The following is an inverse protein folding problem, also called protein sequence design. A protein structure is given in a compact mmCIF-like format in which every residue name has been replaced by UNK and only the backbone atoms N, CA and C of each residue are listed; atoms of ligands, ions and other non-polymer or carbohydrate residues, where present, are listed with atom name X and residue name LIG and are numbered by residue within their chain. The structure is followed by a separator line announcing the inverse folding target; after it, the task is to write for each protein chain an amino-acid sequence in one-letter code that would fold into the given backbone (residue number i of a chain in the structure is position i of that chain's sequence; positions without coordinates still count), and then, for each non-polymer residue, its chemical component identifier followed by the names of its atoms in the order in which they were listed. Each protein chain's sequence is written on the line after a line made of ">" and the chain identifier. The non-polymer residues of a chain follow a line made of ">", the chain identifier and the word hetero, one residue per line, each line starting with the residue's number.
data_IF_821838850173
#
_entry.id   IF_821838850173
#
_cell.length_a   1.000
_cell.length_b   1.000
_cell.length_c   1.000
_cell.angle_alpha   90.00
_cell.angle_beta   90.00
_cell.angle_gamma   90.00
#
_symmetry.space_group_name_H-M   'P 1'
#
loop_
_entity.id
_entity.type
_entity.pdbx_description
1 polymer ?
#
# COMPACT_ATOMS: atom_id res chain seq x y z
N UNK A 1 -25.36 -13.65 4.77
CA UNK A 1 -24.40 -12.76 4.55
C UNK A 1 -23.95 -11.34 3.77
N UNK A 2 -23.78 -10.56 3.94
CA UNK A 2 -24.07 -9.56 3.41
C UNK A 2 -22.81 -9.50 2.75
N UNK A 3 -22.61 -9.64 1.31
CA UNK A 3 -21.32 -9.50 0.41
C UNK A 3 -20.76 -7.69 0.96
N UNK A 4 -19.70 -7.64 0.99
CA UNK A 4 -19.13 -6.65 1.43
C UNK A 4 -18.86 -5.91 0.55
N UNK A 5 -18.77 -4.46 0.07
CA UNK A 5 -18.34 -3.57 -1.16
C UNK A 5 -17.06 -4.30 -1.79
N UNK A 6 -16.24 -4.18 -0.89
CA UNK A 6 -14.64 -4.79 -1.50
C UNK A 6 -14.80 -6.03 -2.47
N UNK A 7 -15.58 -6.95 -1.46
CA UNK A 7 -15.65 -8.62 -1.88
C UNK A 7 -16.22 -8.66 -4.18
N UNK A 8 -16.89 -7.62 -4.32
CA UNK A 8 -17.58 -7.64 -5.21
C UNK A 8 -16.46 -6.70 -6.39
N UNK A 9 -15.57 -6.38 -5.66
CA UNK A 9 -15.02 -5.10 -6.82
C UNK A 9 -13.91 -6.07 -7.22
N UNK A 10 -13.52 -6.29 -8.21
CA UNK A 10 -12.64 -6.77 -9.53
C UNK A 10 -11.09 -6.82 -9.35
N UNK A 11 -11.36 -4.77 -8.61
CA UNK A 11 -9.78 -4.57 -8.96
C UNK A 11 -9.29 -4.37 -7.83
N UNK A 12 -9.87 -4.66 -6.80
CA UNK A 12 -9.23 -5.76 -4.93
C UNK A 12 -9.52 -6.94 -4.72
N UNK A 13 -9.00 -7.93 -5.96
CA UNK A 13 -9.53 -9.24 -5.62
C UNK A 13 -8.10 -10.04 -5.08
N UNK A 14 -7.13 -9.22 -5.81
CA UNK A 14 -5.97 -9.83 -4.94
C UNK A 14 -5.21 -9.54 -4.03
N UNK A 15 -6.02 -8.37 -2.78
CA UNK A 15 -5.52 -8.09 -1.62
C UNK A 15 -5.62 -9.28 -0.66
N UNK A 16 -6.39 -10.28 -0.53
CA UNK A 16 -6.19 -11.35 0.35
C UNK A 16 -4.73 -12.12 -0.41
N UNK A 17 -4.56 -12.15 -1.28
CA UNK A 17 -3.19 -12.97 -1.62
C UNK A 17 -2.39 -12.35 -1.13
N UNK A 18 -1.74 -11.22 -1.32
CA UNK A 18 -1.17 -10.25 -0.54
C UNK A 18 -1.14 -10.79 0.68
N UNK A 19 -1.66 -10.53 1.10
CA UNK A 19 -1.81 -10.83 3.10
C UNK A 19 -1.31 -12.31 3.13
N UNK A 20 -1.36 -13.33 2.50
CA UNK A 20 -1.43 -14.29 2.82
C UNK A 20 0.22 -14.87 2.30
N UNK A 21 0.71 -13.71 1.06
CA UNK A 21 1.97 -14.40 0.67
C UNK A 21 2.82 -13.67 2.10
N UNK A 22 2.51 -12.22 2.18
CA UNK A 22 3.26 -11.76 3.32
C UNK A 22 3.28 -12.56 4.51
N UNK A 23 2.53 -13.06 5.04
CA UNK A 23 2.33 -13.95 6.54
C UNK A 23 3.03 -15.32 6.06
N UNK A 24 3.17 -15.63 5.04
CA UNK A 24 3.97 -16.82 4.61
C UNK A 24 4.27 -17.10 3.01
N UNK A 25 5.86 -16.45 2.94
CA UNK A 25 6.81 -16.16 1.25
C UNK A 25 6.72 -17.96 0.71
N UNK A 26 6.04 -18.97 1.48
CA UNK A 26 6.73 -20.95 1.13
C UNK A 26 5.20 -20.81 -0.01
N UNK A 27 4.41 -20.33 0.25
CA UNK A 27 2.60 -20.43 0.44
C UNK A 27 2.52 -20.12 -1.16
N UNK A 28 1.91 -20.88 -1.74
CA UNK A 28 1.11 -20.02 -3.32
C UNK A 28 -0.27 -19.32 -2.89
N UNK A 29 0.09 -18.21 -2.58
CA UNK A 29 -1.17 -17.47 -2.26
C UNK A 29 -2.20 -16.84 -3.23
N UNK A 30 -1.74 -17.35 -4.60
CA UNK A 30 -2.40 -16.98 -5.86
C UNK A 30 -2.52 -15.51 -6.42
N UNK A 31 -1.64 -14.81 -5.53
CA UNK A 31 -1.10 -13.74 -6.40
C UNK A 31 -0.22 -13.43 -7.76
N UNK A 32 -0.33 -12.84 -9.02
CA UNK A 32 0.47 -13.15 -10.17
C UNK A 32 1.68 -12.80 -10.01
N UNK A 33 2.75 -13.45 -10.42
CA UNK A 33 4.16 -12.72 -10.38
C UNK A 33 4.34 -11.78 -11.31
N UNK A 34 3.83 -11.99 -12.24
CA UNK A 34 3.84 -11.06 -13.63
C UNK A 34 2.72 -10.71 -13.92
N UNK A 35 2.81 -9.48 -14.83
CA UNK A 35 1.20 -9.01 -15.55
C UNK A 35 1.47 -9.50 -16.93
N UNK A 36 1.95 -9.81 -17.37
CA UNK A 36 1.92 -10.04 -18.97
C UNK A 36 1.43 -11.02 -19.33
N UNK A 37 0.99 -12.00 -18.74
CA UNK A 37 0.42 -12.92 -19.10
C UNK A 37 -1.76 -12.61 -18.82
N UNK A 38 -1.79 -11.80 -17.96
CA UNK A 38 -3.07 -11.45 -17.23
C UNK A 38 -4.01 -10.49 -18.63
N UNK A 39 -5.36 -11.06 -18.09
CA UNK A 39 -6.31 -10.02 -18.84
C UNK A 39 -6.34 -8.53 -18.19
N UNK A 40 -7.01 -7.88 -18.98
CA UNK A 40 -7.23 -6.26 -18.65
C UNK A 40 -7.39 -6.11 -16.88
N UNK A 41 -8.70 -6.87 -16.44
CA UNK A 41 -9.32 -6.72 -15.28
C UNK A 41 -8.01 -7.55 -14.19
N UNK A 42 -7.51 -7.87 -14.89
CA UNK A 42 -6.56 -9.21 -13.87
C UNK A 42 -5.26 -7.82 -13.56
N UNK A 43 -4.97 -7.29 -14.79
CA UNK A 43 -3.75 -6.62 -15.00
C UNK A 43 -3.89 -5.33 -13.67
N UNK A 44 -5.09 -4.40 -14.00
CA UNK A 44 -5.39 -3.50 -12.90
C UNK A 44 -5.55 -3.98 -11.52
N UNK A 45 -5.74 -5.22 -11.61
CA UNK A 45 -5.89 -5.93 -9.82
C UNK A 45 -4.60 -5.75 -9.71
N UNK A 46 -3.80 -6.37 -10.02
CA UNK A 46 -2.21 -6.41 -9.53
C UNK A 46 -1.79 -5.41 -10.02
N UNK A 47 -1.68 -4.32 -10.33
CA UNK A 47 -1.29 -2.72 -10.25
C UNK A 47 -1.94 -2.27 -9.23
N UNK A 48 -3.56 -2.00 -8.37
CA UNK A 48 -4.73 -1.85 -7.07
C UNK A 48 -3.53 -2.61 -6.24
N UNK A 49 -3.51 -4.01 -6.15
CA UNK A 49 -2.59 -4.53 -4.77
C UNK A 49 -1.20 -4.02 -4.51
N UNK A 50 -0.35 -2.99 -5.76
CA UNK A 50 0.82 -2.44 -5.38
C UNK A 50 0.42 -1.34 -4.76
N UNK A 51 -0.62 -0.46 -5.10
CA UNK A 51 -0.65 0.59 -4.65
C UNK A 51 -1.48 0.35 -3.21
N UNK A 52 -2.39 -0.93 -2.89
CA UNK A 52 -2.89 -0.89 -1.48
C UNK A 52 -1.52 -1.58 -0.79
N UNK A 53 -0.60 -2.09 -1.13
CA UNK A 53 0.74 -2.34 -0.05
C UNK A 53 1.60 -0.62 0.28
N UNK A 54 1.32 -0.07 -0.78
CA UNK A 54 1.80 1.25 -0.30
C UNK A 54 1.35 1.94 0.30
N UNK A 55 -0.02 2.14 0.37
CA UNK A 55 -1.04 2.78 1.08
C UNK A 55 -1.56 2.06 2.23
N UNK A 56 -1.64 1.52 2.61
CA UNK A 56 -2.73 0.99 3.39
C UNK A 56 -1.38 0.14 4.52
N UNK A 57 -0.48 -0.51 3.69
CA UNK A 57 0.36 -1.92 4.88
C UNK A 57 2.03 -0.67 5.12
N UNK A 58 2.50 0.17 4.26
CA UNK A 58 3.61 0.84 4.68
C UNK A 58 2.64 2.18 4.74
N UNK A 59 1.93 2.64 4.67
CA UNK A 59 1.54 3.57 4.94
C UNK A 59 1.87 5.34 4.66
N UNK A 60 2.42 5.10 3.34
CA UNK A 60 2.60 6.18 2.66
C UNK A 60 1.50 7.03 2.15
N UNK A 61 1.47 7.86 2.42
CA UNK A 61 0.30 9.06 2.50
C UNK A 61 0.20 10.08 0.96
N UNK A 62 1.57 9.90 1.28
CA UNK A 62 2.40 10.66 -0.50
C UNK A 62 3.13 9.28 -1.17
N UNK A 63 2.79 8.76 -2.15
CA UNK A 63 3.01 7.88 -3.21
C UNK A 63 4.00 8.08 -3.93
N UNK A 64 4.00 9.35 -4.51
CA UNK A 64 5.03 10.28 -5.76
C UNK A 64 6.34 10.40 -4.33
N UNK A 65 6.42 10.99 -3.63
CA UNK A 65 7.53 10.87 -2.75
C UNK A 65 8.20 9.60 -2.02
N UNK A 66 7.18 8.96 -2.05
CA UNK A 66 7.70 7.47 -1.06
C UNK A 66 8.95 6.46 -2.10
N UNK A 67 7.83 6.50 -3.27
CA UNK A 67 8.82 6.36 -4.61
C UNK A 67 9.76 6.79 -5.07
N UNK A 68 10.09 8.06 -5.26
CA UNK A 68 11.11 9.23 -5.74
C UNK A 68 12.02 8.51 -4.50
N UNK A 69 12.18 8.88 -3.38
CA UNK A 69 12.90 8.14 -2.33
C UNK A 69 13.40 6.98 -1.96
N UNK A 70 12.56 6.17 -3.02
CA UNK A 70 12.95 4.36 -2.90
C UNK A 70 13.97 4.52 -3.82
N UNK A 71 13.81 5.58 -5.09
CA UNK A 71 14.20 5.21 -6.32
C UNK A 71 16.23 6.15 -6.33
N UNK A 72 15.66 7.30 -5.57
CA UNK A 72 17.11 7.76 -4.87
C UNK A 72 18.27 6.76 -4.24
N UNK A 73 17.12 5.93 -3.70
CA UNK A 73 18.33 4.98 -2.80
C UNK A 73 18.85 4.21 -3.05
N UNK A 74 18.64 3.97 -4.07
CA UNK A 74 18.56 2.34 -5.10
C UNK A 74 17.80 1.61 -4.60
N UNK A 75 16.34 1.52 -4.60
CA UNK A 75 15.18 0.49 -4.42
C UNK A 75 15.98 0.02 -3.27
N UNK A 76 15.92 0.43 -1.98
CA UNK A 76 16.37 -0.41 -0.65
C UNK A 76 15.40 -1.37 -0.20
N UNK A 77 15.49 -2.41 -0.09
CA UNK A 77 14.32 -3.54 1.05
C UNK A 77 14.61 -3.10 2.46
N UNK A 78 16.14 -3.00 2.55
CA UNK A 78 16.07 -2.95 4.23
C UNK A 78 15.57 -4.00 5.28
N UNK A 79 15.83 -4.74 4.48
CA UNK A 79 15.22 -6.32 5.54
C UNK A 79 13.99 -6.05 5.72
N UNK A 80 12.86 -5.13 4.82
CA UNK A 80 11.56 -5.07 4.73
C UNK A 80 10.41 -6.10 3.67
N UNK A 81 10.30 -7.32 4.75
CA UNK A 81 9.43 -8.57 3.52
C UNK A 81 8.48 -7.72 2.72
N UNK A 82 7.61 -6.61 2.60
CA UNK A 82 7.06 -6.18 1.69
C UNK A 82 7.97 -5.42 0.56
N UNK A 83 9.10 -4.66 0.92
CA UNK A 83 9.70 -4.43 -0.47
C UNK A 83 10.58 -5.05 -0.76
N UNK A 84 11.04 -5.91 -0.42
CA UNK A 84 11.03 -7.47 -0.57
C UNK A 84 10.06 -8.21 -2.12
N UNK A 85 9.31 -8.20 -1.39
CA UNK A 85 7.86 -8.33 -2.41
C UNK A 85 7.56 -7.75 -3.56
N UNK A 86 7.93 -6.51 -3.40
CA UNK A 86 7.85 -5.73 -4.58
C UNK A 86 8.72 -5.87 -5.76
N UNK A 87 10.06 -5.94 -5.36
CA UNK A 87 10.68 -6.57 -6.29
C UNK A 87 10.71 -7.93 -6.83
N UNK A 88 10.40 -8.78 -6.33
CA UNK A 88 10.13 -9.93 -6.50
C UNK A 88 8.64 -10.18 -7.61
N UNK A 89 7.73 -9.09 -7.41
CA UNK A 89 6.50 -9.34 -8.19
C UNK A 89 6.56 -8.18 -8.72
N UNK A 90 6.68 -6.92 -8.56
CA UNK A 90 6.41 -5.08 -9.69
C UNK A 90 7.59 -4.88 -10.33
N UNK A 91 8.96 -5.70 -9.91
CA UNK A 91 10.01 -4.81 -10.31
C UNK A 91 11.28 -5.79 -11.05
N UNK A 92 10.96 -6.94 -11.15
CA UNK A 92 11.83 -8.39 -12.38
C UNK A 92 12.59 -7.86 -13.08
N UNK A 93 11.51 -6.78 -14.05
CA UNK A 93 11.91 -6.75 -15.51
C UNK A 93 11.94 -5.03 -15.56
N UNK A 94 12.17 -4.08 -14.38
CA UNK A 94 11.71 -2.56 -14.37
C UNK A 94 10.24 -2.39 -14.62
N UNK A 95 9.35 -3.65 -14.00
CA UNK A 95 7.34 -2.85 -14.37
C UNK A 95 6.87 -1.96 -13.58
N UNK A 96 7.55 -1.74 -12.44
CA UNK A 96 7.42 -0.95 -11.34
C UNK A 96 7.71 0.96 -11.74
N UNK A 97 8.62 1.09 -13.11
CA UNK A 97 8.63 2.25 -13.81
C UNK A 97 7.10 2.76 -14.21
N UNK A 98 6.29 1.59 -14.73
CA UNK A 98 5.31 1.34 -15.08
C UNK A 98 4.17 2.65 -14.10
N UNK A 99 4.05 2.35 -13.00
CA UNK A 99 3.62 2.23 -11.52
C UNK A 99 4.38 3.87 -11.16
N UNK A 100 5.46 3.69 -11.46
CA UNK A 100 5.82 4.91 -10.87
C UNK A 100 5.78 6.14 -11.87
N UNK A 101 5.75 6.17 -12.87
CA UNK A 101 5.62 7.16 -14.01
C UNK A 101 4.01 7.54 -13.94
N UNK A 102 2.85 6.67 -13.13
CA UNK A 102 1.52 6.71 -12.90
C UNK A 102 1.23 7.89 -12.06
N UNK A 103 2.14 7.38 -11.23
CA UNK A 103 2.28 8.64 -9.66
C UNK A 103 2.96 9.54 -9.98
N UNK A 104 3.68 9.86 -10.58
CA UNK A 104 4.46 10.87 -10.55
C UNK A 104 3.52 11.84 -12.16
N UNK A 105 3.17 11.51 -12.54
CA UNK A 105 2.27 12.10 -14.56
C UNK A 105 1.03 12.73 -13.67
N UNK A 106 0.15 11.79 -12.79
CA UNK A 106 -0.89 12.24 -12.12
C UNK A 106 -1.46 13.42 -11.65
N UNK A 107 -0.15 14.39 -11.57
CA UNK A 107 -0.96 15.74 -10.94
C UNK A 107 -1.42 16.46 -12.17
N UNK A 108 -1.36 16.31 -13.44
CA UNK A 108 -2.39 16.69 -14.41
C UNK A 108 -3.47 16.47 -14.77
N UNK A 109 -4.15 14.74 -14.13
CA UNK A 109 -5.28 14.41 -13.95
C UNK A 109 -5.59 14.05 -13.21
N UNK A 110 -5.97 14.99 -11.26
CA UNK A 110 -6.69 13.89 -10.77
C UNK A 110 -8.04 15.27 -9.90
N UNK A 111 -8.90 14.99 -10.00
CA UNK A 111 -9.85 15.59 -9.18
C UNK A 111 -9.80 15.20 -7.45
N UNK A 112 -9.42 16.01 -6.93
CA UNK A 112 -10.17 15.90 -5.33
C UNK A 112 -9.98 14.57 -5.20
N UNK A 113 -8.75 14.56 -4.35
CA UNK A 113 -8.58 14.36 -2.77
C UNK A 113 -8.25 14.82 -2.13
N UNK A 114 -9.12 14.89 -0.58
CA UNK A 114 -9.33 15.49 -0.01
C UNK A 114 -7.79 16.25 0.94
N UNK A 115 -6.99 15.12 0.60
CA UNK A 115 -5.48 15.61 1.40
C UNK A 115 -5.22 16.99 0.33
N UNK A 116 -4.83 17.93 0.80
CA UNK A 116 -4.58 19.32 -0.07
C UNK A 116 -2.84 19.09 -0.32
N UNK A 117 -2.80 19.96 -1.06
CA UNK A 117 -1.34 20.15 -1.93
C UNK A 117 -0.21 19.20 -1.21
N UNK A 118 0.29 18.09 -1.19
CA UNK A 118 1.65 17.34 -1.28
C UNK A 118 2.83 17.91 -1.86
N UNK A 119 3.80 18.92 -1.13
CA UNK A 119 4.85 19.37 -1.62
C UNK A 119 5.84 18.36 -2.66
N UNK A 120 5.32 17.88 -3.82
CA UNK A 120 6.02 16.99 -4.90
C UNK A 120 6.46 17.85 -6.10
N UNK A 121 7.56 17.98 -6.69
CA UNK A 121 7.51 18.38 -8.07
C UNK A 121 7.27 17.62 -9.26
N UNK A 122 6.81 18.49 -10.27
CA UNK A 122 5.65 18.29 -11.33
C UNK A 122 6.31 17.50 -12.38
N UNK A 123 7.93 17.58 -12.02
CA UNK A 123 8.80 16.85 -13.61
C UNK A 123 10.12 15.84 -12.28
N UNK A 124 9.67 15.45 -11.54
CA UNK A 124 10.64 14.12 -10.63
C UNK A 124 11.22 13.19 -11.78
N UNK A 125 12.25 13.28 -11.83
CA UNK A 125 12.98 12.10 -12.93
C UNK A 125 14.11 11.56 -12.12
N UNK A 126 14.24 10.62 -11.98
CA UNK A 126 14.57 9.54 -10.93
C UNK A 126 16.77 9.64 -11.53
N UNK A 127 16.76 9.73 -12.91
CA UNK A 127 18.22 10.42 -13.43
C UNK A 127 17.19 10.99 -14.68
N UNK A 128 18.54 11.64 -15.77
CA UNK A 128 18.47 12.30 -16.84
C UNK A 128 18.35 11.35 -17.97
N UNK A 129 16.40 11.54 -18.54
CA UNK A 129 16.59 10.28 -19.44
C UNK A 129 15.64 9.07 -19.36
N UNK A 130 15.27 8.94 -18.09
CA UNK A 130 14.50 7.67 -17.47
C UNK A 130 13.18 7.64 -18.00
N UNK A 131 12.60 8.81 -18.42
CA UNK A 131 11.14 9.06 -19.29
C UNK A 131 11.44 8.88 -20.95
N UNK A 132 12.73 8.89 -21.40
CA UNK A 132 12.92 8.47 -22.80
C UNK A 132 13.23 7.29 -22.58
N UNK A 133 13.58 6.49 -21.86
CA UNK A 133 14.29 5.00 -21.11
C UNK A 133 12.84 4.13 -21.01
N UNK A 134 12.33 4.79 -20.23
CA UNK A 134 11.08 3.90 -19.50
C UNK A 134 9.83 3.96 -21.17
N UNK A 135 9.96 4.73 -22.31
CA UNK A 135 9.03 4.58 -23.37
C UNK A 135 9.60 4.02 -24.58
N UNK A 136 11.18 3.63 -24.32
CA UNK A 136 11.77 2.69 -25.26
C UNK A 136 12.18 1.79 -25.27
N UNK A 137 11.42 1.11 -23.42
CA UNK A 137 11.47 -0.05 -23.34
C UNK A 137 9.85 -0.84 -23.34
N UNK A 138 9.21 0.16 -22.81
CA UNK A 138 7.51 -0.29 -22.64
C UNK A 138 6.60 -0.40 -24.05
N UNK A 139 6.73 -1.76 -24.78
CA UNK A 139 6.57 -1.52 -26.52
C UNK A 139 4.65 -1.49 -25.66
N UNK A 140 4.24 -0.13 -26.05
CA UNK A 140 2.53 -0.13 -25.54
C UNK A 140 1.67 -0.81 -25.74
N UNK A 141 1.63 -1.96 -24.61
CA UNK A 141 1.14 -2.67 -24.34
C UNK A 141 0.56 -2.52 -23.41
N UNK A 142 -1.04 -2.64 -23.41
CA UNK A 142 -2.47 -2.34 -22.62
C UNK A 142 -2.21 -3.24 -21.42
N UNK A 143 -2.24 -2.70 -20.40
CA UNK A 143 -2.46 -1.24 -19.43
C UNK A 143 -1.14 -0.63 -19.72
N UNK A 144 -0.72 0.41 -20.46
CA UNK A 144 0.30 1.47 -20.50
C UNK A 144 -0.43 2.32 -19.67
N UNK A 145 0.88 3.36 -18.56
CA UNK A 145 0.09 4.56 -17.60
C UNK A 145 -0.13 5.74 -18.56
N UNK A 146 -0.14 5.78 -19.84
CA UNK A 146 -0.64 6.94 -21.08
C UNK A 146 -1.54 6.01 -21.65
N UNK A 147 -1.87 5.12 -21.48
CA UNK A 147 -3.17 4.81 -22.95
C UNK A 147 -4.09 4.56 -21.81
N UNK A 148 -5.52 5.08 -22.32
CA UNK A 148 -6.78 5.31 -22.00
C UNK A 148 -7.15 5.72 -20.64
N UNK A 149 -7.93 6.69 -21.17
CA UNK A 149 -8.92 7.46 -20.19
C UNK A 149 -8.16 8.16 -19.10
N UNK A 150 -8.62 8.27 -17.86
CA UNK A 150 -7.79 9.54 -17.09
C UNK A 150 -7.33 8.81 -15.66
N UNK A 151 -7.44 7.29 -15.94
CA UNK A 151 -6.87 6.24 -14.89
C UNK A 151 -6.97 5.00 -15.71
N UNK A 152 -5.99 4.65 -16.25
CA UNK A 152 -5.63 3.95 -17.31
C UNK A 152 -5.29 2.72 -16.15
N UNK A 153 -4.84 2.47 -15.44
CA UNK A 153 -4.42 1.15 -14.27
C UNK A 153 -5.52 1.30 -13.48
N UNK A 154 -6.54 1.87 -13.58
CA UNK A 154 -7.69 1.43 -12.87
C UNK A 154 -6.99 1.89 -11.52
N UNK A 155 -6.77 3.33 -10.53
CA UNK A 155 -6.04 3.26 -9.66
C UNK A 155 -7.09 3.85 -8.25
N UNK A 156 -7.05 3.03 -6.79
CA UNK A 156 -7.86 3.82 -6.17
C UNK A 156 -8.49 3.28 -5.87
N UNK A 157 -8.89 2.21 -6.33
CA UNK A 157 -10.68 1.13 -5.71
C UNK A 157 -10.23 0.88 -4.36
N UNK A 158 -8.72 0.85 -3.71
CA UNK A 158 -8.27 -0.19 -2.34
C UNK A 158 -8.28 1.07 -1.63
N UNK A 159 -7.99 2.22 -1.59
CA UNK A 159 -7.80 3.33 -0.81
C UNK A 159 -9.16 3.35 0.65
N UNK A 160 -10.54 2.90 -0.05
CA UNK A 160 -11.39 2.72 1.11
C UNK A 160 -11.91 1.45 1.36
N UNK A 161 -10.38 0.12 1.46
CA UNK A 161 -10.57 -1.10 2.03
C UNK A 161 -10.52 -0.94 2.88
N UNK A 162 -11.35 -1.54 3.67
CA UNK A 162 -10.74 -1.90 5.68
C UNK A 162 -11.63 -0.75 5.97
N UNK A 163 -12.37 0.61 5.57
CA UNK A 163 -12.56 1.36 6.29
C UNK A 163 -14.20 1.25 5.93
N UNK A 164 -14.58 0.32 5.51
CA UNK A 164 -16.18 0.25 6.04
C UNK A 164 -16.84 0.06 7.56
N UNK A 165 -17.84 0.21 8.12
CA UNK A 165 -18.91 0.33 9.02
C UNK A 165 -18.85 -1.42 9.53
N UNK A 166 -18.20 -1.69 10.49
CA UNK A 166 -18.00 -3.31 11.13
C UNK A 166 -19.21 -3.26 11.38
N UNK A 167 -19.72 -5.02 11.09
CA UNK A 167 -20.97 -5.15 11.61
C UNK A 167 -21.26 -6.04 12.54
N UNK A 168 -20.11 -6.21 12.94
CA UNK A 168 -19.88 -6.96 14.41
C UNK A 168 -18.58 -6.42 15.27
N UNK A 169 -18.63 -6.66 16.20
CA UNK A 169 -17.46 -5.98 17.20
C UNK A 169 -16.05 -6.72 16.72
N UNK A 170 -15.00 -6.68 17.16
CA UNK A 170 -13.78 -7.22 16.96
C UNK A 170 -13.89 -8.18 18.04
N UNK A 171 -12.81 -9.15 18.21
CA UNK A 171 -12.29 -9.57 19.46
C UNK A 171 -11.14 -9.00 19.96
N UNK A 172 -10.69 -8.68 20.93
CA UNK A 172 -9.35 -7.77 21.20
C UNK A 172 -8.55 -8.57 22.69
N UNK A 173 -7.35 -8.07 22.36
CA UNK A 173 -6.37 -8.67 23.40
C UNK A 173 -5.24 -7.57 23.47
N UNK A 174 -4.88 -7.35 25.28
CA UNK A 174 -3.46 -6.67 24.86
C UNK A 174 -2.82 -6.57 26.40
N UNK A 175 -1.41 -6.09 25.98
CA UNK A 175 -0.65 -6.56 27.03
C UNK A 175 0.41 -5.27 27.57
N UNK A 176 0.16 -4.54 28.28
CA UNK A 176 0.65 -3.67 28.17
C UNK A 176 1.93 -3.85 28.76
N UNK A 177 2.66 -4.60 29.48
CA UNK A 177 4.10 -4.81 29.58
C UNK A 177 4.84 -5.24 28.70
N UNK A 178 4.50 -5.99 27.58
CA UNK A 178 5.00 -6.41 26.42
C UNK A 178 4.73 -5.54 25.15
N UNK A 179 3.65 -4.58 25.46
CA UNK A 179 3.39 -3.46 24.58
C UNK A 179 2.91 -4.22 23.59
N UNK A 180 2.04 -5.09 23.55
CA UNK A 180 1.38 -6.16 22.15
C UNK A 180 0.18 -6.23 22.44
N UNK A 181 -0.71 -5.83 21.34
CA UNK A 181 -1.83 -6.25 21.27
C UNK A 181 -2.66 -7.19 19.61
N UNK A 182 -3.74 -7.66 19.84
CA UNK A 182 -3.88 -8.60 18.80
C UNK A 182 -6.06 -7.94 18.79
N UNK A 183 -5.83 -8.08 17.54
CA UNK A 183 -7.24 -7.98 16.71
C UNK A 183 -7.40 -8.45 15.87
N UNK A 184 -8.71 -9.42 16.42
CA UNK A 184 -9.54 -10.20 15.36
C UNK A 184 -10.82 -9.11 14.88
N UNK A 185 -10.70 -8.67 13.57
CA UNK A 185 -11.52 -8.19 12.93
C UNK A 185 -12.54 -8.67 12.49
N UNK A 186 -13.59 -8.26 12.32
CA UNK A 186 -14.81 -8.89 12.07
C UNK A 186 -14.86 -9.23 10.17
N UNK A 187 -14.17 -8.25 9.84
CA UNK A 187 -14.14 -8.54 8.01
C UNK A 187 -13.04 -7.51 7.56
N UNK A 188 -12.78 -8.65 6.72
CA UNK A 188 -11.57 -7.71 5.75
C UNK A 188 -12.04 -6.24 5.12
N UNK A 189 -13.08 -5.84 5.14
CA UNK A 189 -13.93 -4.60 4.87
C UNK A 189 -13.71 -3.51 5.76
N UNK A 190 -13.89 -4.00 6.89
CA UNK A 190 -13.70 -3.04 8.25
C UNK A 190 -12.17 -2.88 9.11
N UNK A 191 -11.58 -3.61 8.46
CA UNK A 191 -10.18 -4.03 9.34
C UNK A 191 -9.37 -2.52 9.95
N UNK A 192 -8.97 -1.82 9.26
CA UNK A 192 -8.25 -0.90 9.04
C UNK A 192 -9.37 0.09 10.29
N UNK A 193 -10.22 0.31 10.06
CA UNK A 193 -11.41 0.86 10.98
C UNK A 193 -11.10 0.82 12.28
N UNK A 194 -11.45 -0.82 12.16
CA UNK A 194 -11.35 -1.40 13.81
C UNK A 194 -10.11 -1.21 14.53
N UNK A 195 -8.78 -1.69 13.34
CA UNK A 195 -7.65 -1.01 13.73
C UNK A 195 -7.61 0.20 14.13
N UNK A 196 -7.69 1.32 13.38
CA UNK A 196 -8.07 2.69 14.53
C UNK A 196 -8.66 2.72 15.80
N UNK A 197 -10.15 2.13 15.74
CA UNK A 197 -10.84 2.41 16.60
C UNK A 197 -10.15 1.71 18.29
N UNK A 198 -9.66 0.50 17.77
CA UNK A 198 -8.83 -0.35 18.95
C UNK A 198 -7.62 0.13 19.50
N UNK A 199 -7.41 0.89 18.47
CA UNK A 199 -5.71 2.04 18.89
C UNK A 199 -6.08 3.39 19.83
N UNK A 200 -7.55 4.04 19.47
CA UNK A 200 -7.74 5.10 20.59
C UNK A 200 -8.48 4.21 21.97
N UNK A 201 -8.35 3.38 21.97
CA UNK A 201 -8.98 2.60 23.33
C UNK A 201 -7.56 1.80 23.77
N UNK A 202 -6.40 1.88 23.41
CA UNK A 202 -5.37 1.03 23.85
C UNK A 202 -4.77 2.45 25.38
N UNK A 203 -4.68 2.29 26.81
CA UNK A 203 -3.75 3.02 27.34
C UNK A 203 -2.67 3.33 26.36
N UNK A 204 -2.25 4.29 27.18
CA UNK A 204 -1.31 5.61 27.20
C UNK A 204 0.07 4.47 27.27
N UNK A 205 1.34 4.38 26.91
CA UNK A 205 2.55 3.86 27.09
C UNK A 205 3.47 4.69 27.46
N UNK A 206 2.93 5.81 27.59
CA UNK A 206 4.24 7.02 27.81
C UNK A 206 5.62 7.54 26.71
N UNK A 207 5.03 7.28 25.70
CA UNK A 207 5.89 7.50 24.38
C UNK A 207 6.26 6.14 23.33
N UNK A 208 6.00 5.31 23.79
CA UNK A 208 5.97 3.85 23.58
C UNK A 208 4.80 3.53 22.50
N UNK A 209 4.99 2.58 21.54
CA UNK A 209 4.02 2.67 20.46
C UNK A 209 4.00 0.94 21.08
N UNK A 210 2.26 1.02 20.59
CA UNK A 210 1.38 -0.54 20.70
C UNK A 210 2.34 -1.50 19.29
N UNK A 211 2.56 -2.13 19.31
CA UNK A 211 2.48 -3.50 18.29
C UNK A 211 1.17 -3.91 18.24
N UNK A 212 0.60 -4.24 17.48
CA UNK A 212 -0.73 -4.31 16.88
C UNK A 212 -0.80 -5.62 16.19
N UNK A 213 -0.91 -7.17 16.42
CA UNK A 213 -1.28 -7.94 15.52
C UNK A 213 -2.86 -8.57 15.09
N UNK A 214 -2.81 -8.07 13.89
CA UNK A 214 -4.00 -7.85 13.33
C UNK A 214 -4.59 -9.03 12.18
N UNK A 215 -5.95 -9.66 12.52
CA UNK A 215 -6.10 -11.00 12.01
C UNK A 215 -7.45 -10.67 11.10
N UNK A 216 -8.27 -11.33 10.17
CA UNK A 216 -9.55 -11.65 9.79
C UNK A 216 -9.58 -13.02 9.91
N UNK A 217 -10.85 -13.26 9.93
CA UNK A 217 -11.38 -14.60 10.41
C UNK A 217 -11.46 -15.17 8.41
N UNK A 218 -11.51 -14.99 7.97
CA UNK A 218 -11.51 -15.52 6.70
C UNK A 218 -10.09 -15.65 5.84
N UNK A 219 -9.17 -14.26 5.79
CA UNK A 219 -8.12 -14.25 5.41
C UNK A 219 -6.78 -14.61 6.03
N UNK A 220 -7.13 -14.66 7.49
CA UNK A 220 -5.98 -14.86 8.51
C UNK A 220 -5.19 -13.72 8.82
N UNK A 221 -4.07 -13.78 9.40
CA UNK A 221 -2.86 -12.57 9.96
C UNK A 221 -2.71 -11.77 8.64
N UNK A 222 -3.26 -10.27 8.53
CA UNK A 222 -3.04 -9.40 8.05
C UNK A 222 -1.89 -8.50 8.32
N UNK A 223 -1.02 -9.25 9.49
CA UNK A 223 0.67 -7.86 9.74
C UNK A 223 0.47 -7.54 11.06
N UNK A 224 1.42 -6.77 11.63
CA UNK A 224 1.51 -6.53 12.67
C UNK A 224 2.01 -4.95 12.39
N UNK A 225 0.90 -4.57 13.03
CA UNK A 225 1.19 -2.75 12.89
C UNK A 225 0.89 -1.72 14.00
N UNK A 226 1.85 -0.90 13.60
CA UNK A 226 1.74 0.73 14.71
C UNK A 226 1.51 1.66 14.55
N UNK A 227 1.42 2.58 15.09
CA UNK A 227 1.05 4.05 14.91
C UNK A 227 2.38 4.86 15.31
N UNK A 228 2.23 5.39 13.72
CA UNK A 228 3.51 6.35 13.83
C UNK A 228 3.15 8.10 15.04
N UNK A 229 3.89 8.41 15.70
CA UNK A 229 3.52 9.11 16.30
C UNK A 229 3.78 10.64 15.71
N UNK A 230 4.56 10.47 14.21
CA UNK A 230 4.59 12.13 13.82
C UNK A 230 3.65 12.15 12.87
N UNK A 231 3.32 10.74 12.14
CA UNK A 231 2.61 11.01 11.10
C UNK A 231 0.69 10.80 11.56
N UNK A 232 0.88 10.25 12.58
CA UNK A 232 -0.60 9.46 13.01
C UNK A 232 -1.28 8.21 12.73
N UNK A 233 -0.69 7.96 11.51
CA UNK A 233 -0.82 6.78 10.67
C UNK A 233 -0.55 5.44 11.21
N UNK A 234 -1.36 4.49 10.86
CA UNK A 234 -1.08 2.90 11.05
C UNK A 234 0.14 2.62 10.10
N UNK A 235 1.22 1.71 10.05
CA UNK A 235 1.91 0.78 9.38
C UNK A 235 2.59 -0.20 9.95
N UNK A 236 2.77 -0.92 9.25
CA UNK A 236 3.85 -2.56 9.26
C UNK A 236 5.19 -2.04 8.70
N UNK A 237 6.19 -2.69 9.35
CA UNK A 237 7.60 -2.13 9.39
C UNK A 237 8.14 -1.63 9.61
N UNK A 238 9.37 -1.15 9.31
CA UNK A 238 10.64 0.38 9.80
C UNK A 238 10.16 1.51 9.40
N UNK A 239 9.51 1.85 10.52
CA UNK A 239 9.71 3.29 10.36
C UNK A 239 9.83 4.26 9.78
N UNK A 240 11.63 4.06 9.50
CA UNK A 240 11.94 4.91 8.28
C UNK A 240 11.37 4.71 7.13
N UNK A 241 11.15 3.39 6.54
CA UNK A 241 10.46 3.20 5.41
C UNK A 241 9.33 3.93 5.51
N UNK A 242 8.34 3.84 6.44
CA UNK A 242 6.91 4.27 6.60
C UNK A 242 7.24 6.12 6.19
N UNK A 243 7.94 7.03 6.95
CA UNK A 243 8.43 8.18 6.84
C UNK A 243 9.35 8.37 5.41
N UNK A 244 9.65 7.70 4.34
CA UNK A 244 10.08 8.08 3.51
C UNK A 244 8.57 8.43 2.28
N UNK A 245 7.30 8.03 2.54
CA UNK A 245 6.56 8.48 1.97
C UNK A 245 5.54 9.50 2.91
N UNK A 246 6.63 10.27 3.65
CA UNK A 246 5.26 11.33 4.55
C UNK A 246 6.02 12.38 4.97
N UNK A 247 7.60 12.28 4.72
CA UNK A 247 8.04 13.22 5.00
C UNK A 247 8.15 14.73 4.26
N UNK A 248 7.49 16.00 4.72
CA UNK A 248 8.01 16.92 3.48
C UNK A 248 9.25 17.01 3.36
N UNK A 249 8.66 16.68 1.77
CA UNK A 249 10.42 17.05 1.37
C UNK A 249 10.21 19.29 1.48
N UNK A 250 11.57 19.58 2.54
CA UNK A 250 12.06 20.54 2.69
C UNK A 250 11.69 21.07 4.17
N UNK A 251 12.22 20.50 5.54
CA UNK A 251 13.01 21.52 6.19
C UNK A 251 14.73 21.13 6.29
N UNK A 252 15.27 21.73 5.87
CA UNK A 252 16.74 22.11 6.12
C UNK A 252 16.48 22.36 7.02
N UNK A 253 17.24 22.09 8.28
CA UNK A 253 17.06 22.44 10.03
C UNK A 253 18.93 23.16 9.92
#
# INVERSE_FOLDING_TARGET
>A
MNETAWSSDTWCRFLPALHRELADPCIESGLPRSFVSLNFEDTCAWWETLRYLFRSLVGWRNLPAGLAWWYENCQPHLDDPRLQLVRDRWNTRGELDIFAAREWESRGCTGMTDDGPLDFPDSYEPHPGWWNELRERSPFSEPSPWGGGYNPLHLGHSDSVGLDEPAEEPMTMHDRVTRRAVLVASSFGSWRRQLELFGRSLPDLAGRSWHIEVFDRAIGYLGTYRQSRETGLWFQGKHSVHLAGNSRMGRET
#
